data_IF_448819199252
#
_entry.id   IF_448819199252
#
_cell.length_a   1.000
_cell.length_b   1.000
_cell.length_c   1.000
_cell.angle_alpha   90.00
_cell.angle_beta   90.00
_cell.angle_gamma   90.00
#
_symmetry.space_group_name_H-M   'P 1'
#
loop_
_entity.id
_entity.type
_entity.pdbx_description
1 polymer ?
#
# COMPACT_ATOMS: atom_id res chain seq x y z
N UNK A 1 16.37 -1.08 13.49
CA UNK A 1 16.64 -2.29 13.65
C UNK A 1 16.45 -2.55 12.33
N UNK A 2 15.20 -2.86 12.59
CA UNK A 2 13.84 -4.19 11.10
C UNK A 2 14.51 -3.85 9.80
N UNK A 3 15.52 -2.61 9.51
CA UNK A 3 15.27 -1.84 7.68
C UNK A 3 16.99 -2.54 7.90
N UNK A 4 17.62 -2.88 9.20
CA UNK A 4 19.16 -2.61 9.48
C UNK A 4 19.45 -4.26 8.34
N UNK A 5 18.46 -5.11 8.95
CA UNK A 5 18.22 -6.88 8.61
C UNK A 5 18.34 -6.81 6.85
N UNK A 6 17.48 -5.87 6.06
CA UNK A 6 17.06 -6.01 5.12
C UNK A 6 17.74 -5.71 3.71
N UNK A 7 18.85 -5.24 4.55
CA UNK A 7 19.85 -4.77 3.18
C UNK A 7 21.10 -5.19 3.11
N UNK A 8 21.24 -6.60 4.31
CA UNK A 8 22.69 -7.18 4.68
C UNK A 8 22.79 -8.21 3.47
N UNK A 9 22.95 -8.21 2.38
CA UNK A 9 23.39 -8.67 0.81
C UNK A 9 24.04 -10.01 1.92
N UNK A 10 23.86 -10.67 3.08
CA UNK A 10 24.69 -11.76 3.35
C UNK A 10 23.71 -13.05 3.93
N UNK A 11 22.59 -12.75 4.04
CA UNK A 11 21.79 -14.00 4.98
C UNK A 11 22.32 -15.50 3.46
N UNK A 12 22.71 -16.57 4.47
CA UNK A 12 22.90 -17.82 3.77
C UNK A 12 21.98 -18.35 3.24
N UNK A 13 22.50 -19.20 1.83
CA UNK A 13 21.33 -19.48 1.10
C UNK A 13 20.75 -20.52 1.86
N UNK A 14 20.72 -21.63 2.73
CA UNK A 14 20.12 -22.26 3.68
C UNK A 14 18.91 -21.39 4.44
N UNK A 15 18.83 -20.34 4.67
CA UNK A 15 18.30 -19.23 5.35
C UNK A 15 17.16 -19.11 4.27
N UNK A 16 17.68 -18.41 3.31
CA UNK A 16 16.92 -18.48 1.94
C UNK A 16 15.62 -19.51 1.07
N UNK A 17 16.35 -21.01 1.54
CA UNK A 17 15.90 -22.03 0.84
C UNK A 17 14.72 -22.24 2.28
N UNK A 18 15.11 -22.42 3.12
CA UNK A 18 14.06 -22.33 4.31
C UNK A 18 12.67 -21.48 4.23
N UNK A 19 12.82 -19.99 4.14
CA UNK A 19 11.84 -19.05 3.74
C UNK A 19 11.33 -19.44 2.67
N UNK A 20 11.60 -19.68 1.35
CA UNK A 20 11.26 -20.77 -0.04
C UNK A 20 10.14 -21.76 0.61
N UNK A 21 10.37 -22.55 1.32
CA UNK A 21 9.96 -23.85 1.91
C UNK A 21 8.98 -23.93 2.52
N UNK A 22 9.15 -22.61 3.55
CA UNK A 22 7.89 -22.27 4.58
C UNK A 22 6.85 -21.12 3.92
N UNK A 23 7.45 -20.52 2.66
CA UNK A 23 6.22 -19.38 2.32
C UNK A 23 4.64 -20.19 1.29
N UNK A 24 5.30 -21.71 0.59
CA UNK A 24 3.74 -22.58 0.52
C UNK A 24 3.12 -23.18 1.06
N UNK A 25 3.17 -22.94 2.44
CA UNK A 25 2.35 -23.79 3.48
C UNK A 25 1.84 -23.06 4.16
N UNK A 26 1.39 -21.58 4.22
CA UNK A 26 1.07 -21.11 5.10
C UNK A 26 -0.09 -20.24 5.33
N UNK A 27 -1.26 -20.51 5.32
CA UNK A 27 -2.72 -19.99 5.21
C UNK A 27 -2.97 -20.06 6.43
N UNK A 28 -2.64 -20.56 7.71
CA UNK A 28 -3.14 -20.18 8.40
C UNK A 28 -2.64 -20.25 9.81
N UNK A 29 -3.32 -19.49 11.06
CA UNK A 29 -2.65 -19.08 12.00
C UNK A 29 -1.23 -17.72 12.63
N UNK A 30 -2.65 -16.58 13.24
CA UNK A 30 -2.27 -15.34 13.25
C UNK A 30 -2.13 -15.65 14.66
N UNK A 31 -0.88 -15.47 15.32
CA UNK A 31 -0.10 -15.23 16.60
C UNK A 31 0.92 -14.32 16.73
N UNK A 32 1.72 -14.19 17.68
CA UNK A 32 2.68 -13.59 17.97
C UNK A 32 3.91 -14.37 17.06
N UNK A 33 3.47 -15.34 16.14
CA UNK A 33 4.46 -15.77 14.91
C UNK A 33 3.98 -15.42 13.61
N UNK A 34 3.36 -14.31 14.05
CA UNK A 34 3.02 -13.01 12.51
C UNK A 34 3.67 -12.09 11.65
N UNK A 35 4.73 -12.06 12.51
CA UNK A 35 6.09 -11.08 12.46
C UNK A 35 7.06 -11.75 11.80
N UNK A 36 7.26 -13.43 12.33
CA UNK A 36 8.28 -13.77 11.92
C UNK A 36 7.83 -14.51 10.22
N UNK A 37 7.00 -14.85 10.29
CA UNK A 37 6.24 -15.40 8.77
C UNK A 37 6.20 -14.33 7.89
N UNK A 38 6.15 -13.07 8.30
CA UNK A 38 6.05 -11.90 6.97
C UNK A 38 7.56 -11.46 6.76
N UNK A 39 8.27 -11.81 7.98
CA UNK A 39 9.79 -11.63 7.70
C UNK A 39 10.36 -12.62 6.90
N UNK A 40 10.13 -13.61 7.04
CA UNK A 40 10.05 -15.02 5.90
C UNK A 40 9.90 -15.00 4.30
N UNK A 41 8.71 -14.51 4.64
CA UNK A 41 7.88 -14.11 3.08
C UNK A 41 8.43 -13.48 2.60
N UNK A 42 8.89 -12.44 3.44
CA UNK A 42 9.81 -11.26 2.95
C UNK A 42 11.25 -10.91 2.64
N UNK A 43 11.93 -12.08 2.51
CA UNK A 43 13.47 -12.44 2.75
C UNK A 43 13.14 -13.53 1.73
N UNK A 44 11.87 -14.29 1.24
CA UNK A 44 11.89 -15.23 0.73
C UNK A 44 11.45 -14.63 -1.02
N UNK A 45 11.25 -12.95 -0.64
CA UNK A 45 11.00 -12.44 -2.22
C UNK A 45 12.01 -12.35 -3.08
N UNK A 46 12.82 -12.98 -3.85
CA UNK A 46 14.28 -12.97 -4.35
C UNK A 46 13.73 -11.62 -5.20
N UNK A 47 13.05 -10.58 -5.28
CA UNK A 47 13.52 -9.48 -6.27
C UNK A 47 12.96 -8.57 -5.04
N UNK A 48 13.58 -7.08 -5.77
CA UNK A 48 12.90 -6.02 -5.19
C UNK A 48 11.41 -5.72 -5.33
N UNK A 49 11.17 -5.71 -6.63
CA UNK A 49 9.89 -5.34 -7.01
C UNK A 49 8.77 -6.18 -6.31
N UNK A 50 8.89 -7.56 -6.41
CA UNK A 50 8.11 -8.46 -5.50
C UNK A 50 8.05 -8.41 -3.82
N UNK A 51 9.18 -7.56 -3.58
CA UNK A 51 8.96 -7.06 -2.41
C UNK A 51 8.48 -5.88 -2.19
N UNK A 52 8.94 -4.81 -2.85
CA UNK A 52 7.69 -3.55 -3.23
C UNK A 52 5.95 -3.95 -3.47
N UNK A 53 5.89 -4.65 -4.47
CA UNK A 53 4.75 -5.37 -4.62
C UNK A 53 3.89 -6.11 -3.46
N UNK A 54 4.35 -6.74 -2.43
CA UNK A 54 4.10 -7.49 -1.19
C UNK A 54 3.67 -6.48 -0.19
N UNK A 55 4.36 -4.94 0.08
CA UNK A 55 4.19 -3.87 0.86
C UNK A 55 2.81 -3.28 0.45
N UNK A 56 2.92 -2.73 -1.15
CA UNK A 56 1.85 -1.84 -1.47
C UNK A 56 0.46 -2.45 -1.73
N UNK A 57 0.28 -4.11 -1.93
CA UNK A 57 -0.73 -4.79 -2.15
C UNK A 57 -1.50 -4.78 -0.79
N UNK A 58 -2.91 -4.98 -0.78
CA UNK A 58 -3.56 -5.13 0.30
C UNK A 58 -4.38 -6.69 0.37
N UNK A 59 -4.30 -6.88 -1.12
CA UNK A 59 -5.19 -8.19 -1.14
C UNK A 59 -4.27 -9.72 -1.90
N UNK A 60 -3.55 -9.66 -1.05
CA UNK A 60 -2.58 -11.38 -1.66
C UNK A 60 -3.06 -11.86 -2.78
N UNK A 61 -3.79 -12.50 -2.52
CA UNK A 61 -4.86 -13.27 -3.13
C UNK A 61 -6.26 -12.73 -3.77
N UNK A 62 -6.35 -11.85 -4.42
CA UNK A 62 -7.58 -11.24 -5.29
C UNK A 62 -8.43 -12.04 -5.85
N UNK A 63 -7.71 -13.14 -6.19
CA UNK A 63 -8.63 -14.27 -6.91
C UNK A 63 -9.56 -14.68 -6.09
N UNK A 64 -9.10 -15.00 -4.66
CA UNK A 64 -9.89 -15.24 -3.28
C UNK A 64 -10.96 -14.47 -3.24
N UNK A 65 -11.38 -13.38 -3.55
CA UNK A 65 -12.32 -12.59 -3.17
C UNK A 65 -13.13 -11.90 -4.78
N UNK A 66 -12.60 -11.72 -5.44
CA UNK A 66 -12.68 -11.22 -6.87
C UNK A 66 -13.35 -12.58 -7.94
N UNK A 67 -13.94 -13.06 -8.40
CA UNK A 67 -14.31 -13.53 -9.58
C UNK A 67 -14.11 -13.90 -10.67
N UNK A 68 -13.56 -14.66 -11.05
CA UNK A 68 -12.80 -14.55 -12.51
C UNK A 68 -11.17 -14.03 -12.43
N UNK A 69 -11.23 -13.39 -11.14
CA UNK A 69 -9.39 -12.44 -11.23
C UNK A 69 -8.53 -13.17 -11.69
N UNK A 70 -7.48 -12.79 -12.81
CA UNK A 70 -6.24 -12.96 -13.43
C UNK A 70 -5.47 -11.64 -12.72
N UNK A 71 -4.84 -11.88 -12.08
CA UNK A 71 -3.48 -10.98 -11.90
C UNK A 71 -2.84 -10.51 -13.09
N UNK A 72 -2.99 -9.16 -13.69
CA UNK A 72 -2.31 -8.66 -14.76
C UNK A 72 -0.81 -8.84 -14.50
N UNK A 73 -0.09 -8.26 -15.85
CA UNK A 73 1.36 -7.94 -15.80
C UNK A 73 1.45 -6.25 -15.32
N UNK A 74 1.86 -5.74 -14.39
CA UNK A 74 2.22 -4.82 -14.41
C UNK A 74 3.82 -4.11 -14.34
N UNK A 75 3.97 -2.96 -14.15
CA UNK A 75 5.33 -2.29 -14.36
C UNK A 75 6.51 -3.20 -13.28
N UNK A 76 5.81 -3.46 -12.40
CA UNK A 76 7.12 -4.45 -11.40
C UNK A 76 7.48 -5.25 -12.01
N UNK A 77 7.19 -6.49 -13.02
CA UNK A 77 7.38 -7.15 -13.57
C UNK A 77 8.23 -6.49 -15.37
N UNK A 78 8.26 -5.81 -15.72
CA UNK A 78 8.51 -5.62 -17.01
C UNK A 78 10.07 -4.82 -17.17
N UNK A 79 11.07 -4.75 -15.78
CA UNK A 79 12.13 -4.14 -15.73
C UNK A 79 13.31 -4.28 -14.77
N UNK A 80 14.52 -5.35 -15.15
CA UNK A 80 15.79 -5.24 -14.98
C UNK A 80 16.54 -3.80 -15.63
N UNK A 81 16.24 -3.12 -14.97
CA UNK A 81 16.85 -1.54 -14.84
C UNK A 81 18.23 -1.04 -14.59
N UNK A 82 18.88 -2.25 -14.29
CA UNK A 82 20.26 -1.94 -14.03
C UNK A 82 20.45 -1.00 -12.31
N UNK A 83 19.35 -0.63 -11.84
CA UNK A 83 19.73 0.34 -10.94
C UNK A 83 19.59 -0.73 -9.38
N UNK A 84 20.33 0.13 -8.15
CA UNK A 84 20.46 -0.77 -7.05
C UNK A 84 19.00 -0.66 -6.59
N UNK A 85 18.68 -1.34 -5.56
CA UNK A 85 17.92 -1.69 -4.88
C UNK A 85 17.57 -0.63 -4.45
N UNK A 86 17.69 0.27 -3.34
CA UNK A 86 17.08 1.10 -3.06
C UNK A 86 16.61 2.66 -4.34
N UNK A 87 17.42 2.85 -5.84
CA UNK A 87 16.50 3.29 -6.91
C UNK A 87 15.69 2.95 -7.65
N UNK A 88 15.58 1.58 -7.48
CA UNK A 88 14.26 0.86 -7.83
C UNK A 88 12.80 1.17 -7.35
N UNK A 89 13.00 0.90 -6.01
CA UNK A 89 11.92 0.96 -4.75
C UNK A 89 11.45 2.39 -5.40
N UNK A 90 12.61 3.66 -5.27
CA UNK A 90 12.12 5.18 -5.25
C UNK A 90 12.10 5.52 -6.93
N UNK A 91 12.19 4.67 -7.87
CA UNK A 91 11.46 4.64 -9.26
C UNK A 91 10.17 3.86 -9.06
N UNK A 92 9.66 2.96 -8.48
CA UNK A 92 8.18 2.37 -8.25
C UNK A 92 7.38 3.67 -7.45
N UNK A 93 7.96 3.17 -6.46
CA UNK A 93 7.35 4.60 -5.76
C UNK A 93 6.85 6.30 -6.90
N UNK A 94 7.55 6.64 -7.29
CA UNK A 94 7.32 7.76 -8.34
C UNK A 94 6.53 7.15 -9.59
N UNK A 95 6.85 6.40 -10.22
CA UNK A 95 5.29 5.76 -11.18
C UNK A 95 4.34 5.44 -10.35
N UNK A 96 4.06 4.93 -9.55
CA UNK A 96 2.95 4.27 -9.14
C UNK A 96 2.14 5.24 -8.09
N UNK A 97 2.60 5.20 -6.79
CA UNK A 97 2.05 5.57 -5.35
C UNK A 97 2.29 7.07 -5.45
N UNK A 98 3.07 7.62 -5.81
CA UNK A 98 3.07 9.30 -6.18
C UNK A 98 2.20 9.80 -7.54
N UNK A 99 1.92 9.49 -8.60
CA UNK A 99 1.34 9.71 -9.94
C UNK A 99 -0.01 9.29 -9.93
N UNK A 100 -0.21 7.47 -9.09
CA UNK A 100 -1.36 7.02 -9.46
C UNK A 100 -2.36 7.41 -7.90
N UNK A 101 -1.77 7.21 -6.87
CA UNK A 101 -2.00 7.70 -5.49
C UNK A 101 -2.44 9.36 -4.94
N UNK A 102 -1.20 9.60 -4.69
CA UNK A 102 -1.08 11.12 -4.57
C UNK A 102 -1.54 12.22 -5.35
N UNK A 103 -0.93 12.29 -6.06
CA UNK A 103 -1.26 13.34 -7.27
C UNK A 103 -2.56 13.45 -7.63
N UNK A 104 -3.04 11.69 -7.97
CA UNK A 104 -4.03 11.91 -8.25
C UNK A 104 -5.68 11.88 -7.70
N UNK A 105 -5.30 11.76 -6.56
CA UNK A 105 -5.94 12.36 -5.14
C UNK A 105 -6.39 13.80 -5.06
N UNK A 106 -4.84 14.12 -4.93
CA UNK A 106 -4.47 15.95 -4.71
C UNK A 106 -5.11 16.36 -6.14
N UNK A 107 -5.18 15.86 -6.73
CA UNK A 107 -5.77 16.76 -8.10
C UNK A 107 -7.25 16.63 -7.83
N UNK A 108 -7.86 15.60 -8.09
CA UNK A 108 -9.29 15.75 -7.93
C UNK A 108 -10.12 16.31 -6.45
N UNK A 109 -9.17 16.08 -5.30
CA UNK A 109 -9.80 16.73 -4.16
C UNK A 109 -9.49 18.48 -4.55
N UNK A 110 -8.86 19.09 -5.16
CA UNK A 110 -8.22 20.34 -4.91
C UNK A 110 -9.33 20.97 -5.96
N UNK A 111 -9.73 20.07 -7.39
CA UNK A 111 -10.24 20.96 -8.32
C UNK A 111 -11.93 20.67 -7.73
N UNK A 112 -12.46 19.72 -7.52
CA UNK A 112 -13.37 19.51 -6.82
C UNK A 112 -13.69 21.22 -5.82
N UNK A 113 -12.83 21.97 -5.50
CA UNK A 113 -12.83 23.10 -4.63
C UNK A 113 -12.35 23.94 -5.60
N UNK A 114 -12.37 23.71 -6.59
CA UNK A 114 -11.34 24.91 -7.52
C UNK A 114 -10.18 25.32 -7.25
N UNK A 115 -9.52 24.65 -6.47
CA UNK A 115 -8.12 25.09 -6.37
C UNK A 115 -6.96 23.80 -7.00
N UNK A 116 -6.35 24.91 -7.87
CA UNK A 116 -5.26 23.89 -8.23
C UNK A 116 -3.64 23.78 -7.59
N UNK A 117 -3.60 22.34 -7.68
CA UNK A 117 -2.50 22.27 -6.47
C UNK A 117 -1.02 21.83 -7.42
N UNK A 118 0.21 23.01 -7.00
CA UNK A 118 1.14 23.02 -7.46
C UNK A 118 2.33 22.51 -6.33
N UNK A 119 3.22 21.63 -7.28
CA UNK A 119 4.01 20.74 -6.09
C UNK A 119 5.26 20.83 -6.62
N UNK A 120 6.33 22.05 -5.76
CA UNK A 120 7.42 22.56 -6.51
C UNK A 120 8.16 21.76 -6.32
N UNK A 121 8.28 20.71 -5.54
CA UNK A 121 9.67 19.55 -5.40
C UNK A 121 8.91 18.23 -6.42
N UNK A 122 8.67 18.41 -7.44
CA UNK A 122 7.92 17.85 -8.78
C UNK A 122 8.37 18.78 -9.45
N UNK A 123 9.05 19.82 -10.06
CA UNK A 123 9.50 20.64 -10.84
C UNK A 123 10.54 19.42 -11.58
N UNK A 124 10.94 19.93 -13.09
CA UNK A 124 11.97 18.75 -13.44
C UNK A 124 12.96 18.60 -13.02
N UNK A 125 13.57 20.07 -13.23
CA UNK A 125 14.85 19.99 -12.66
C UNK A 125 15.60 19.70 -11.07
N UNK A 126 14.48 20.16 -9.81
CA UNK A 126 14.21 19.62 -9.11
C UNK A 126 14.59 17.97 -8.62
N UNK A 127 13.59 17.41 -9.66
CA UNK A 127 13.38 15.78 -9.75
C UNK A 127 15.05 15.13 -10.60
N UNK A 128 15.48 15.63 -11.41
CA UNK A 128 16.91 15.82 -12.12
C UNK A 128 17.35 15.70 -10.78
N UNK A 129 17.71 17.01 -10.41
CA UNK A 129 18.80 16.96 -9.20
C UNK A 129 18.50 15.84 -8.23
N UNK A 130 17.33 15.51 -7.59
CA UNK A 130 17.09 14.25 -6.67
C UNK A 130 17.56 13.04 -7.06
N UNK A 131 17.55 12.86 -8.13
CA UNK A 131 18.09 11.72 -9.12
C UNK A 131 19.42 11.48 -8.78
N UNK A 132 20.31 12.11 -9.19
CA UNK A 132 21.45 12.73 -9.43
C UNK A 132 21.96 12.71 -7.52
N UNK A 133 21.59 12.79 -6.45
CA UNK A 133 22.51 13.06 -5.34
C UNK A 133 22.26 11.56 -5.08
N UNK A 134 23.69 11.27 -4.47
CA UNK A 134 24.06 10.13 -3.75
C UNK A 134 22.95 9.35 -2.83
N UNK A 135 22.79 8.25 -2.49
CA UNK A 135 21.91 8.16 -1.70
C UNK A 135 22.09 8.31 0.24
N UNK A 136 23.68 8.22 0.32
CA UNK A 136 23.93 9.26 1.88
C UNK A 136 23.07 10.48 1.86
N UNK A 137 23.20 11.26 0.69
CA UNK A 137 22.02 12.47 0.76
C UNK A 137 20.75 12.84 1.50
N UNK A 138 20.20 11.29 0.72
CA UNK A 138 19.16 11.35 0.90
C UNK A 138 18.34 10.83 2.02
N UNK A 139 19.05 9.69 2.32
CA UNK A 139 18.55 8.46 3.29
C UNK A 139 20.28 8.39 3.86
N UNK A 140 20.46 8.09 5.34
CA UNK A 140 21.47 7.61 6.30
C UNK A 140 21.27 7.32 7.95
N UNK A 141 22.23 6.27 8.08
CA UNK A 141 21.52 5.66 9.39
C UNK A 141 20.18 6.08 9.97
N UNK A 142 19.37 5.71 9.50
CA UNK A 142 17.68 5.96 10.20
C UNK A 142 17.05 7.40 9.76
N UNK A 143 18.02 7.89 9.06
CA UNK A 143 17.31 10.05 8.71
C UNK A 143 16.84 9.70 7.22
N UNK A 144 15.86 9.90 7.29
CA UNK A 144 15.28 10.01 5.87
C UNK A 144 14.79 11.70 5.46
N UNK A 145 15.15 12.09 4.44
CA UNK A 145 14.84 13.29 3.55
C UNK A 145 15.98 14.13 4.41
N UNK A 146 17.28 13.78 4.42
CA UNK A 146 18.18 14.15 4.78
C UNK A 146 18.77 15.93 4.38
N UNK A 147 19.21 15.68 3.40
CA UNK A 147 19.25 17.16 2.63
C UNK A 147 18.51 18.32 3.45
N UNK A 148 16.90 17.87 2.96
CA UNK A 148 16.36 18.85 2.72
C UNK A 148 15.55 18.86 4.03
N UNK A 149 15.69 18.31 5.17
CA UNK A 149 16.36 18.44 6.76
C UNK A 149 17.04 19.67 6.94
N UNK A 150 18.06 19.25 6.80
CA UNK A 150 18.98 20.05 6.86
C UNK A 150 19.30 21.52 6.43
N UNK A 151 18.54 21.63 4.91
CA UNK A 151 18.46 22.96 4.63
C UNK A 151 17.03 23.57 5.26
N UNK A 152 15.94 22.76 5.72
CA UNK A 152 15.13 23.42 6.58
C UNK A 152 15.16 23.67 8.02
N UNK A 153 16.22 23.34 8.76
CA UNK A 153 16.77 23.88 9.82
C UNK A 153 17.71 24.96 9.56
N UNK A 154 17.98 25.59 8.54
CA UNK A 154 18.39 26.74 8.54
C UNK A 154 17.42 27.99 8.62
N UNK A 155 15.60 27.32 8.51
CA UNK A 155 14.85 28.32 8.64
C UNK A 155 14.05 28.11 9.55
N UNK A 156 13.88 26.98 10.14
CA UNK A 156 13.07 26.41 11.33
C UNK A 156 14.20 25.81 12.41
N UNK A 157 13.48 25.89 13.83
CA UNK A 157 14.07 25.03 14.95
C UNK A 157 13.87 23.80 14.72
N UNK A 158 14.95 22.71 15.29
CA UNK A 158 15.58 21.47 14.84
C UNK A 158 13.92 20.89 15.56
N UNK A 159 14.02 21.06 16.72
CA UNK A 159 12.88 20.48 17.20
C UNK A 159 11.79 20.41 16.73
N UNK A 160 11.18 21.40 15.65
CA UNK A 160 10.36 21.11 14.59
C UNK A 160 10.56 20.57 13.23
N UNK A 161 11.65 20.34 13.12
CA UNK A 161 12.33 19.74 11.96
C UNK A 161 12.74 18.26 12.09
N UNK A 162 12.94 17.55 12.95
CA UNK A 162 13.54 15.88 13.63
C UNK A 162 12.37 15.56 14.48
N UNK A 163 11.35 16.38 14.47
CA UNK A 163 10.18 15.48 15.23
C UNK A 163 9.50 14.19 14.25
N UNK A 164 9.03 13.25 15.56
CA UNK A 164 8.86 12.04 14.83
C UNK A 164 7.81 12.04 13.36
N UNK A 165 7.76 11.07 12.70
CA UNK A 165 6.56 11.58 11.47
C UNK A 165 5.37 11.30 11.95
N UNK A 166 4.18 11.39 11.95
CA UNK A 166 3.31 10.38 12.35
C UNK A 166 2.29 10.44 10.47
N UNK A 167 1.53 9.23 10.20
CA UNK A 167 1.23 9.37 9.22
C UNK A 167 -0.67 10.26 9.51
N UNK A 168 -0.76 10.68 8.50
CA UNK A 168 -1.77 10.96 7.92
C UNK A 168 -3.21 10.07 7.81
N UNK A 169 -3.92 8.93 8.73
CA UNK A 169 -4.37 8.19 8.55
C UNK A 169 -6.08 8.25 9.12
N UNK A 170 -6.81 8.34 8.17
CA UNK A 170 -8.58 8.07 8.74
C UNK A 170 -8.96 6.90 9.47
N UNK A 171 -9.34 7.38 10.59
CA UNK A 171 -9.97 6.01 11.73
C UNK A 171 -11.21 5.20 11.38
N UNK A 172 -10.44 4.57 9.72
CA UNK A 172 -11.57 3.82 8.90
C UNK A 172 -12.30 3.15 9.54
N UNK A 173 -11.04 1.87 10.54
CA UNK A 173 -11.93 1.19 11.32
C UNK A 173 -12.84 1.17 11.99
N UNK A 174 -12.60 2.71 12.57
CA UNK A 174 -13.86 3.05 13.57
C UNK A 174 -15.24 3.43 12.88
N UNK A 175 -14.67 4.18 11.56
CA UNK A 175 -15.64 4.74 10.98
C UNK A 175 -17.08 3.56 9.89
N UNK A 176 -16.14 2.36 10.10
CA UNK A 176 -17.12 1.19 9.54
C UNK A 176 -17.60 0.18 10.75
N UNK A 177 -17.11 0.89 12.04
CA UNK A 177 -17.27 -0.13 13.13
C UNK A 177 -18.86 0.63 13.55
N UNK A 178 -18.90 2.01 13.22
CA UNK A 178 -20.14 3.26 13.92
C UNK A 178 -20.78 3.86 12.39
N UNK A 179 -20.59 4.81 12.36
CA UNK A 179 -21.21 5.92 11.40
C UNK A 179 -21.22 5.60 10.06
N UNK A 180 -20.35 4.92 9.57
CA UNK A 180 -20.59 4.08 7.79
C UNK A 180 -20.67 2.53 8.32
N UNK A 181 -21.47 1.79 9.40
CA UNK A 181 -21.69 0.38 9.40
C UNK A 181 -23.36 0.25 8.47
N UNK A 182 -24.02 1.13 8.78
CA UNK A 182 -24.89 0.97 7.38
C UNK A 182 -25.15 1.13 6.07
N UNK A 183 -24.46 2.19 6.15
CA UNK A 183 -24.03 2.16 4.61
C UNK A 183 -23.05 1.21 3.73
N UNK A 184 -21.93 0.52 5.26
CA UNK A 184 -21.37 -0.46 4.40
C UNK A 184 -22.16 -1.80 4.33
N UNK A 185 -22.79 -2.26 5.21
CA UNK A 185 -24.39 -2.98 5.23
C UNK A 185 -25.20 -3.24 3.86
N UNK A 186 -25.72 -2.25 3.73
CA UNK A 186 -26.47 -2.11 2.49
C UNK A 186 -25.37 -2.12 1.02
N UNK A 187 -24.13 -1.79 1.20
CA UNK A 187 -23.13 -2.31 -0.25
C UNK A 187 -22.88 -3.35 -0.63
N UNK A 188 -22.44 -4.16 1.04
CA UNK A 188 -22.44 -5.41 1.15
C UNK A 188 -23.55 -6.86 1.39
N UNK A 189 -24.16 -6.23 0.73
CA UNK A 189 -25.81 -7.19 1.35
C UNK A 189 -25.43 -8.18 0.01
N UNK A 190 -25.85 -9.83 0.65
CA UNK A 190 -25.41 -10.80 0.05
C UNK A 190 -25.88 -11.05 -1.60
N UNK A 191 -27.07 -10.67 -1.02
CA UNK A 191 -28.23 -10.87 -2.54
C UNK A 191 -27.36 -9.98 -3.82
N UNK A 192 -27.28 -8.47 -3.31
CA UNK A 192 -26.67 -7.78 -4.00
C UNK A 192 -25.07 -8.02 -4.73
N UNK A 193 -24.18 -8.48 -3.70
CA UNK A 193 -23.09 -9.13 -3.88
C UNK A 193 -23.61 -10.09 -5.34
N UNK A 194 -24.11 -11.25 -5.00
CA UNK A 194 -24.33 -12.45 -5.65
C UNK A 194 -24.71 -12.03 -7.34
N UNK A 195 -25.61 -11.04 -7.16
CA UNK A 195 -26.78 -10.60 -8.38
C UNK A 195 -25.56 -9.76 -9.36
N UNK A 196 -24.57 -8.93 -8.76
CA UNK A 196 -23.74 -8.84 -9.40
C UNK A 196 -22.47 -9.26 -10.13
N UNK A 197 -21.97 -10.73 -9.36
CA UNK A 197 -20.80 -11.21 -9.72
C UNK A 197 -19.69 -11.06 -9.86
N UNK A 198 -19.33 -9.95 -9.28
CA UNK A 198 -18.01 -9.43 -9.16
C UNK A 198 -17.21 -10.04 -7.75
N UNK A 199 -18.44 -10.06 -7.01
CA UNK A 199 -17.36 -10.99 -5.80
C UNK A 199 -17.50 -12.32 -5.21
N UNK A 200 -17.11 -12.95 -4.66
CA UNK A 200 -17.37 -13.96 -3.46
C UNK A 200 -18.25 -13.50 -2.42
N UNK A 201 -19.71 -13.79 -2.25
CA UNK A 201 -20.57 -13.16 -1.31
C UNK A 201 -20.35 -13.71 -0.11
N UNK A 202 -20.05 -15.01 0.00
CA UNK A 202 -19.26 -15.57 1.16
C UNK A 202 -18.35 -15.28 1.75
N UNK A 203 -17.25 -15.20 0.75
CA UNK A 203 -16.10 -14.62 1.01
C UNK A 203 -16.27 -13.13 2.07
N UNK A 204 -16.70 -12.52 1.33
CA UNK A 204 -16.72 -10.69 1.60
C UNK A 204 -17.47 -10.94 2.81
N UNK A 205 -18.82 -11.25 3.12
CA UNK A 205 -19.70 -11.41 4.14
C UNK A 205 -18.94 -11.87 5.38
N UNK A 206 -17.83 -13.03 5.27
CA UNK A 206 -17.14 -13.64 6.07
C UNK A 206 -16.61 -12.74 6.77
N UNK A 207 -15.56 -11.96 6.12
CA UNK A 207 -14.69 -10.92 6.34
C UNK A 207 -15.46 -9.76 7.05
N UNK A 208 -16.09 -8.79 6.33
CA UNK A 208 -17.00 -7.89 7.17
C UNK A 208 -17.84 -8.43 8.63
N UNK A 209 -18.10 -10.05 8.98
CA UNK A 209 -19.13 -9.87 10.12
C UNK A 209 -17.25 -10.77 11.22
N UNK A 210 -16.32 -11.04 10.45
CA UNK A 210 -15.13 -11.07 11.30
C UNK A 210 -14.80 -9.57 11.61
N UNK A 211 -14.72 -8.46 11.13
CA UNK A 211 -14.62 -7.23 11.17
C UNK A 211 -15.07 -6.66 11.75
N UNK A 212 -16.46 -7.20 12.49
CA UNK A 212 -17.75 -6.59 13.02
C UNK A 212 -17.61 -6.86 14.36
N UNK A 213 -17.16 -8.45 14.89
CA UNK A 213 -16.89 -9.30 15.92
C UNK A 213 -15.79 -8.27 16.24
N UNK A 214 -14.99 -7.32 15.92
CA UNK A 214 -13.57 -6.80 16.46
C UNK A 214 -12.08 -7.16 15.81
N UNK A 215 -11.96 -8.03 14.58
CA UNK A 215 -11.23 -8.39 14.04
C UNK A 215 -10.87 -7.02 12.54
N UNK A 216 -10.37 -5.78 13.38
CA UNK A 216 -10.35 -4.41 12.86
C UNK A 216 -9.40 -4.27 11.36
N UNK A 217 -8.45 -5.62 11.39
CA UNK A 217 -7.22 -5.38 10.38
C UNK A 217 -7.84 -5.21 9.37
N UNK A 218 -8.74 -5.94 8.91
CA UNK A 218 -9.81 -6.02 7.82
C UNK A 218 -10.21 -4.93 7.41
N UNK A 219 -10.42 -4.01 7.82
CA UNK A 219 -10.74 -2.67 8.02
C UNK A 219 -10.40 -1.92 6.47
N UNK A 220 -9.19 -1.89 6.03
CA UNK A 220 -8.54 -1.31 4.40
C UNK A 220 -8.90 -2.35 3.44
N UNK A 221 -9.25 -3.87 3.68
CA UNK A 221 -9.79 -4.88 2.48
C UNK A 221 -11.31 -4.39 2.15
N UNK A 222 -11.79 -4.40 3.23
CA UNK A 222 -13.30 -4.02 3.43
C UNK A 222 -13.75 -2.77 2.54
N UNK A 223 -12.60 -2.01 2.84
CA UNK A 223 -12.56 -0.19 2.09
C UNK A 223 -12.16 -0.27 0.93
N UNK A 224 -11.66 -1.48 -0.04
CA UNK A 224 -11.51 -1.72 -1.27
C UNK A 224 -12.38 -2.00 -2.18
N UNK A 225 -13.36 -2.71 -1.63
CA UNK A 225 -14.48 -3.50 -1.51
C UNK A 225 -15.74 -2.72 -1.69
N UNK A 226 -16.04 -2.26 -0.65
CA UNK A 226 -16.62 -0.87 -0.68
C UNK A 226 -16.36 0.05 -1.96
N UNK A 227 -15.61 0.86 -1.62
CA UNK A 227 -15.47 1.63 -2.57
C UNK A 227 -15.80 1.18 -3.91
N UNK A 228 -15.39 0.03 -4.50
CA UNK A 228 -15.91 -0.86 -5.96
C UNK A 228 -17.55 -0.73 -5.90
N UNK A 229 -17.96 -1.04 -4.52
CA UNK A 229 -18.99 -1.10 -4.77
C UNK A 229 -20.44 -0.14 -4.86
N UNK A 230 -19.53 1.30 -4.28
CA UNK A 230 -20.18 2.50 -4.33
C UNK A 230 -20.39 3.02 -5.78
N UNK A 231 -18.18 2.81 -6.30
CA UNK A 231 -18.52 3.58 -7.65
C UNK A 231 -19.29 2.26 -8.59
N UNK A 232 -19.55 0.69 -8.29
CA UNK A 232 -20.66 0.29 -9.26
C UNK A 232 -22.19 1.06 -9.20
N UNK A 233 -22.24 1.29 -7.74
CA UNK A 233 -23.52 1.83 -7.69
C UNK A 233 -23.96 3.04 -8.72
N UNK A 234 -22.85 3.67 -8.16
CA UNK A 234 -23.05 5.27 -9.27
C UNK A 234 -22.95 5.10 -10.19
N UNK A 235 -22.37 4.61 -11.02
CA UNK A 235 -21.81 4.14 -12.73
C UNK A 235 -23.81 3.26 -12.46
N UNK A 236 -23.34 2.25 -12.71
CA UNK A 236 -24.27 1.14 -13.28
C UNK A 236 -25.83 0.89 -12.55
N UNK A 237 -26.05 1.28 -11.66
CA UNK A 237 -27.01 1.26 -11.35
C UNK A 237 -28.64 2.16 -11.33
N UNK A 238 -27.97 3.59 -12.47
CA UNK A 238 -28.52 4.10 -12.64
C UNK A 238 -29.19 3.81 -14.13
N UNK A 239 -28.51 3.02 -14.48
CA UNK A 239 -28.76 2.64 -16.11
C UNK A 239 -30.16 2.27 -16.41
N UNK A 240 -31.24 1.88 -15.48
CA UNK A 240 -32.14 1.15 -15.36
C UNK A 240 -33.89 2.28 -15.48
N UNK A 241 -33.58 3.69 -15.07
CA UNK A 241 -34.92 4.88 -15.45
C UNK A 241 -34.48 5.68 -16.27
#
# INVERSE_FOLDING_TARGET
>A
EFRRVLFRSGLPDWVRDLARRSGTRMNAERGRLGGWRALVAEVAANDVEGHYLQRVTRWRQPAQVVLGAREPMTIFQQQDTGLPAEARIQLLDFRMDLAEGILAKVDRAGMAAGVETRAPLLDMDVVRLAWRLPQHLKYNDGEHKRILKHLLARYLPEPLVYRPKRGFGPPMARWLAGPLRDWAEALLDPQRLRNQGCFDAVRVRGIWEAFLRGERKWHTHLWNVLMFQAWHQHWHGNRGR
#
